data_IF_698663736154
#
_entry.id   IF_698663736154
#
_cell.length_a   1.000
_cell.length_b   1.000
_cell.length_c   1.000
_cell.angle_alpha   90.00
_cell.angle_beta   90.00
_cell.angle_gamma   90.00
#
_symmetry.space_group_name_H-M   'P 1'
#
loop_
_entity.id
_entity.type
_entity.pdbx_description
1 polymer ?
#
# COMPACT_ATOMS: atom_id res chain seq x y z
N UNK A 1 -23.38 -13.38 3.82
CA UNK A 1 -22.83 -12.10 4.29
C UNK A 1 -22.56 -11.87 2.45
N UNK A 2 -23.11 -10.09 2.62
CA UNK A 2 -22.92 -9.94 1.11
C UNK A 2 -21.46 -9.76 0.53
N UNK A 3 -21.27 -9.92 -0.54
CA UNK A 3 -19.38 -9.94 -0.90
C UNK A 3 -19.01 -8.91 -1.13
N UNK A 4 -17.54 -8.54 -1.14
CA UNK A 4 -17.10 -7.43 -1.63
C UNK A 4 -17.44 -7.38 -3.10
N UNK A 5 -17.07 -5.82 -3.37
CA UNK A 5 -16.84 -5.09 -4.50
C UNK A 5 -15.57 -5.67 -4.74
N UNK A 6 -15.27 -6.27 -6.13
CA UNK A 6 -14.23 -6.89 -7.00
C UNK A 6 -13.70 -6.07 -7.39
N UNK A 7 -12.68 -5.90 -7.71
CA UNK A 7 -11.61 -4.87 -8.50
C UNK A 7 -12.30 -5.50 -9.80
N UNK A 8 -12.10 -4.05 -10.55
CA UNK A 8 -12.33 -4.19 -12.18
C UNK A 8 -11.75 -3.12 -12.97
N UNK A 9 -10.60 -3.55 -14.16
CA UNK A 9 -9.29 -2.56 -14.18
C UNK A 9 -10.40 -1.65 -15.17
N UNK A 10 -11.25 -2.62 -16.09
CA UNK A 10 -12.59 -1.34 -16.96
C UNK A 10 -13.20 -0.59 -16.17
N UNK A 11 -13.53 -0.62 -15.14
CA UNK A 11 -14.10 0.61 -14.30
C UNK A 11 -13.63 1.94 -14.48
N UNK A 12 -14.72 2.73 -14.70
CA UNK A 12 -14.25 4.23 -14.74
C UNK A 12 -13.06 4.92 -13.83
N UNK A 13 -12.06 5.75 -13.95
CA UNK A 13 -11.08 6.07 -13.51
C UNK A 13 -11.97 7.55 -12.64
N UNK A 14 -12.07 7.63 -11.31
CA UNK A 14 -12.23 8.48 -10.25
C UNK A 14 -11.93 8.27 -9.25
N UNK A 15 -10.36 9.16 -9.22
CA UNK A 15 -9.46 9.64 -8.20
C UNK A 15 -10.55 9.93 -7.04
N UNK A 16 -9.88 9.55 -5.92
CA UNK A 16 -10.19 10.28 -4.42
C UNK A 16 -9.78 11.70 -4.70
N UNK A 17 -10.50 12.44 -3.98
CA UNK A 17 -10.31 13.45 -3.80
C UNK A 17 -9.29 13.97 -2.87
N UNK A 18 -8.60 14.90 -2.21
CA UNK A 18 -7.61 14.93 -0.92
C UNK A 18 -8.93 15.11 0.08
N UNK A 19 -9.69 15.64 -0.03
CA UNK A 19 -11.18 15.99 0.91
C UNK A 19 -11.22 13.76 1.16
N UNK A 20 -11.23 13.15 0.40
CA UNK A 20 -12.07 11.74 -0.02
C UNK A 20 -10.61 10.74 0.63
N UNK A 21 -9.81 11.38 0.60
CA UNK A 21 -7.76 10.49 0.76
C UNK A 21 -8.19 10.49 2.81
N UNK A 22 -8.50 12.14 2.81
CA UNK A 22 -8.17 12.35 4.39
C UNK A 22 -9.43 11.89 5.48
N UNK A 23 -10.98 11.60 4.78
CA UNK A 23 -12.02 10.98 4.95
C UNK A 23 -12.08 9.38 5.07
N UNK A 24 -10.88 8.95 4.61
CA UNK A 24 -11.01 7.11 4.48
C UNK A 24 -9.82 6.90 5.24
N UNK A 25 -8.59 7.82 5.21
CA UNK A 25 -7.62 7.81 6.89
C UNK A 25 -8.43 7.90 7.91
N UNK A 26 -9.29 9.12 8.19
CA UNK A 26 -9.83 9.05 9.39
C UNK A 26 -10.77 8.10 9.93
N UNK A 27 -11.14 7.73 9.41
CA UNK A 27 -12.49 6.42 9.09
C UNK A 27 -11.42 5.02 9.21
N UNK A 28 -10.44 4.77 8.88
CA UNK A 28 -9.22 3.94 8.99
C UNK A 28 -8.85 3.80 10.26
N UNK A 29 -8.50 5.15 10.80
CA UNK A 29 -7.52 5.34 11.96
C UNK A 29 -8.79 5.07 13.23
N UNK A 30 -10.17 5.94 13.20
CA UNK A 30 -11.36 4.96 14.23
C UNK A 30 -11.61 3.60 14.09
N UNK A 31 -10.91 2.49 13.45
CA UNK A 31 -11.40 1.00 13.56
C UNK A 31 -11.07 0.70 14.69
N UNK A 32 -11.36 -0.37 15.45
CA UNK A 32 -10.93 -1.01 16.51
C UNK A 32 -9.64 -1.88 16.22
N UNK A 33 -8.88 -1.98 15.45
CA UNK A 33 -7.81 -2.86 15.01
C UNK A 33 -6.69 -2.31 14.82
N UNK A 34 -5.54 -2.42 15.59
CA UNK A 34 -4.45 -1.97 15.40
C UNK A 34 -3.61 -2.37 14.39
N UNK A 35 -4.05 -3.42 13.48
CA UNK A 35 -3.71 -4.05 12.45
C UNK A 35 -4.19 -3.17 11.20
N UNK A 36 -5.69 -2.11 11.24
CA UNK A 36 -5.57 -0.89 10.29
C UNK A 36 -5.21 -0.42 9.87
N UNK A 37 -4.77 -0.09 8.23
CA UNK A 37 -4.01 0.21 7.70
C UNK A 37 -4.33 2.09 7.62
N UNK A 38 -3.34 2.82 7.89
CA UNK A 38 -3.29 4.53 7.56
C UNK A 38 -3.06 4.85 6.39
N UNK A 39 -3.30 5.40 5.63
CA UNK A 39 -3.55 6.18 4.31
C UNK A 39 -2.10 5.55 3.55
N UNK A 40 -0.71 5.77 4.17
CA UNK A 40 0.43 5.38 3.54
C UNK A 40 0.55 3.93 2.85
N UNK A 41 0.06 3.35 4.12
CA UNK A 41 -0.07 1.74 4.11
C UNK A 41 -0.65 1.13 3.47
N UNK A 42 -2.40 1.97 3.17
CA UNK A 42 -2.93 1.41 2.28
C UNK A 42 -2.64 2.13 0.74
N UNK A 43 -1.47 3.11 0.54
CA UNK A 43 -1.02 3.26 -0.71
C UNK A 43 0.04 2.03 -1.30
N UNK A 44 1.00 2.01 -0.20
CA UNK A 44 1.84 1.16 -0.50
C UNK A 44 1.43 -0.34 -0.69
N UNK A 45 -0.13 -0.79 0.07
CA UNK A 45 -0.21 -2.04 -0.35
C UNK A 45 -1.06 -2.15 -1.68
N UNK A 46 -1.70 -0.95 -2.14
CA UNK A 46 -2.53 -1.06 -3.38
C UNK A 46 -1.16 -0.70 -4.46
N UNK A 47 -0.31 -0.19 -4.47
CA UNK A 47 0.72 -0.32 -4.96
C UNK A 47 1.33 -1.48 -5.57
N UNK A 48 1.94 -2.32 -4.67
CA UNK A 48 2.28 -3.96 -4.46
C UNK A 48 1.75 -4.62 -4.95
N UNK A 49 0.20 -4.47 -4.85
CA UNK A 49 -0.98 -5.67 -5.26
C UNK A 49 -1.06 -5.55 -6.98
N UNK A 50 -0.99 -4.30 -7.48
CA UNK A 50 -0.61 -3.80 -8.93
C UNK A 50 0.49 -4.53 -9.88
N UNK A 51 1.86 -4.45 -8.72
CA UNK A 51 3.02 -5.17 -9.22
C UNK A 51 3.19 -6.10 -9.34
N UNK A 52 2.35 -7.24 -8.24
CA UNK A 52 2.36 -8.24 -7.80
C UNK A 52 2.33 -9.14 -8.96
N UNK A 53 2.85 -10.41 -9.12
CA UNK A 53 2.71 -11.56 -9.84
C UNK A 53 1.52 -12.04 -10.52
N UNK A 54 0.72 -12.35 -9.78
CA UNK A 54 -0.63 -12.53 -9.97
C UNK A 54 -1.32 -11.52 -10.09
N UNK A 55 -2.07 -11.48 -11.44
CA UNK A 55 -3.38 -10.28 -11.50
C UNK A 55 -3.63 -9.94 -10.63
N UNK A 56 -4.78 -8.46 -9.71
CA UNK A 56 -5.69 -8.33 -8.70
C UNK A 56 -6.66 -8.85 -9.45
N UNK A 57 -7.08 -8.57 -10.47
CA UNK A 57 -8.37 -8.36 -10.93
C UNK A 57 -8.65 -10.12 -10.96
N UNK A 58 -7.66 -11.16 -10.67
CA UNK A 58 -8.07 -12.50 -10.55
C UNK A 58 -8.02 -13.27 -8.95
N UNK A 59 -7.82 -12.24 -8.04
CA UNK A 59 -7.90 -12.32 -6.64
C UNK A 59 -9.57 -12.32 -6.40
N UNK A 60 -9.88 -12.82 -5.48
CA UNK A 60 -11.01 -12.68 -4.69
C UNK A 60 -11.36 -11.43 -3.34
N UNK A 61 -11.93 -10.38 -4.18
CA UNK A 61 -11.95 -9.32 -3.15
C UNK A 61 -11.77 -9.71 -1.44
N UNK A 62 -12.65 -10.66 -0.96
CA UNK A 62 -12.45 -10.92 0.59
C UNK A 62 -11.07 -11.90 0.67
N UNK A 63 -10.22 -12.06 0.15
CA UNK A 63 -9.28 -12.51 0.43
C UNK A 63 -7.89 -11.72 0.99
N UNK A 64 -8.26 -10.29 0.07
CA UNK A 64 -7.48 -9.29 0.46
C UNK A 64 -7.76 -7.80 0.78
N UNK A 65 -8.84 -7.87 0.64
CA UNK A 65 -9.57 -6.13 0.98
C UNK A 65 -9.71 -6.42 2.03
N UNK A 66 -10.40 -7.37 3.28
CA UNK A 66 -9.95 -7.02 4.66
C UNK A 66 -8.53 -6.27 5.21
N UNK A 67 -7.86 -7.02 4.94
CA UNK A 67 -6.43 -6.41 5.44
C UNK A 67 -6.25 -4.95 5.76
N UNK A 68 -7.01 -4.44 4.67
CA UNK A 68 -7.04 -2.72 4.85
C UNK A 68 -7.63 -2.28 5.76
N UNK A 69 -8.61 -3.02 6.65
CA UNK A 69 -8.84 -3.04 7.99
C UNK A 69 -8.55 -3.48 9.32
N UNK A 70 -7.63 -4.56 8.67
CA UNK A 70 -6.63 -5.53 10.22
C UNK A 70 -7.71 -7.10 9.96
N UNK A 71 -8.68 -6.98 9.13
CA UNK A 71 -9.55 -8.01 8.69
C UNK A 71 -10.70 -8.11 9.39
N UNK A 72 -11.53 -9.12 8.57
CA UNK A 72 -12.79 -9.85 9.70
C UNK A 72 -12.87 -11.45 10.65
N UNK A 73 -11.75 -11.20 11.63
CA UNK A 73 -11.78 -12.20 12.69
C UNK A 73 -12.16 -12.01 13.52
N UNK A 74 -11.96 -13.02 14.44
CA UNK A 74 -12.81 -13.23 15.97
C UNK A 74 -13.47 -11.81 16.78
N UNK A 75 -12.94 -10.46 16.73
CA UNK A 75 -13.02 -9.77 17.36
C UNK A 75 -14.03 -8.50 17.18
N UNK A 76 -14.17 -7.74 17.96
CA UNK A 76 -15.09 -6.62 16.88
C UNK A 76 -15.19 -6.30 15.39
N UNK A 77 -16.52 -6.33 15.08
CA UNK A 77 -16.99 -6.40 14.10
C UNK A 77 -15.90 -4.78 13.62
N UNK A 78 -15.24 -4.73 12.26
CA UNK A 78 -14.56 -3.41 12.06
C UNK A 78 -15.50 -2.51 12.14
N UNK A 79 -16.76 -2.42 11.27
CA UNK A 79 -17.75 -1.54 10.98
C UNK A 79 -18.88 -1.34 11.95
N UNK A 80 -19.25 -0.21 12.11
CA UNK A 80 -20.32 0.11 12.84
C UNK A 80 -21.84 -0.68 11.92
N UNK A 81 -21.32 -0.94 10.34
CA UNK A 81 -22.74 -0.90 9.49
C UNK A 81 -21.75 -1.75 8.20
N UNK A 82 -23.02 -2.34 7.81
CA UNK A 82 -22.51 -2.77 6.03
C UNK A 82 -22.20 -1.75 5.35
N UNK A 83 -22.78 -0.29 5.55
CA UNK A 83 -22.57 0.77 4.19
C UNK A 83 -21.77 1.67 4.46
N UNK A 84 -21.14 1.61 6.23
CA UNK A 84 -19.65 1.89 6.37
C UNK A 84 -18.44 1.47 5.88
N UNK A 85 -18.79 -0.32 6.08
CA UNK A 85 -17.83 -1.19 5.30
C UNK A 85 -18.10 -1.55 3.60
N UNK A 86 -18.87 -1.11 3.05
CA UNK A 86 -18.74 -0.73 1.56
C UNK A 86 -18.37 1.01 1.11
N UNK A 87 -18.64 1.38 1.93
CA UNK A 87 -17.95 2.92 1.61
C UNK A 87 -16.34 3.00 1.48
N UNK A 88 -15.95 2.41 2.54
CA UNK A 88 -14.64 2.05 3.04
C UNK A 88 -13.78 1.12 1.62
N UNK A 89 -14.47 0.12 1.19
CA UNK A 89 -14.17 -1.08 0.39
C UNK A 89 -14.35 0.20 -1.46
N UNK A 90 -15.12 1.01 -1.50
CA UNK A 90 -15.30 1.35 -2.73
C UNK A 90 -14.20 2.71 -2.68
N UNK A 91 -13.86 3.12 -1.67
CA UNK A 91 -12.54 3.87 -1.32
C UNK A 91 -11.16 3.72 -2.25
N UNK A 92 -11.15 2.13 -1.24
CA UNK A 92 -9.86 1.39 -1.66
C UNK A 92 -10.56 1.21 -3.17
N UNK A 93 -11.12 0.84 -3.69
CA UNK A 93 -10.83 0.34 -5.16
C UNK A 93 -10.77 1.16 -6.08
N UNK A 94 -11.64 2.56 -5.78
CA UNK A 94 -11.34 3.96 -6.36
C UNK A 94 -9.40 4.51 -6.19
N UNK A 95 -9.05 4.34 -4.81
CA UNK A 95 -7.64 4.53 -5.06
C UNK A 95 -7.07 3.39 -6.03
N UNK A 96 -7.01 2.08 -5.59
CA UNK A 96 -6.04 1.41 -6.15
C UNK A 96 -6.46 1.66 -8.08
N UNK A 97 -7.59 1.81 -8.18
CA UNK A 97 -7.95 2.03 -10.01
C UNK A 97 -7.05 3.30 -10.51
N UNK A 98 -7.10 4.49 -9.61
CA UNK A 98 -5.98 5.50 -9.92
C UNK A 98 -4.57 4.89 -10.19
N UNK A 99 -4.28 4.18 -9.21
CA UNK A 99 -2.93 3.82 -9.05
C UNK A 99 -2.76 2.96 -10.43
N UNK A 100 -3.51 2.22 -11.03
CA UNK A 100 -3.15 1.20 -12.26
C UNK A 100 -3.35 2.26 -13.20
N UNK A 101 -4.05 3.14 -13.03
CA UNK A 101 -4.30 4.33 -14.40
C UNK A 101 -3.00 5.03 -14.35
N UNK A 102 -2.54 5.41 -13.62
CA UNK A 102 -0.77 6.21 -13.76
C UNK A 102 -0.05 5.37 -14.01
N UNK A 103 -0.10 4.34 -13.03
CA UNK A 103 0.98 3.03 -13.51
C UNK A 103 0.82 2.81 -14.70
N UNK A 104 -0.10 2.92 -15.87
CA UNK A 104 -0.02 2.20 -17.05
C UNK A 104 0.36 3.23 -18.35
N UNK A 105 0.03 4.50 -17.39
CA UNK A 105 -0.40 5.83 -18.80
C UNK A 105 0.45 6.46 -18.75
N UNK A 106 1.01 6.74 -17.50
CA UNK A 106 1.44 8.10 -16.79
C UNK A 106 2.63 7.60 -15.65
N UNK A 107 3.29 6.51 -15.86
CA UNK A 107 4.03 6.41 -14.63
C UNK A 107 5.06 7.16 -14.12
N UNK A 108 6.20 8.21 -14.83
CA UNK A 108 6.75 9.62 -14.49
C UNK A 108 5.96 10.47 -13.67
N UNK A 109 4.54 10.42 -13.33
CA UNK A 109 4.09 10.84 -13.07
C UNK A 109 3.29 10.18 -11.53
N UNK A 110 3.33 8.99 -11.61
CA UNK A 110 3.46 8.48 -9.84
C UNK A 110 4.21 8.86 -9.30
N UNK A 111 3.36 9.43 -7.65
CA UNK A 111 4.06 9.30 -6.60
C UNK A 111 3.28 8.63 -5.29
N UNK A 112 4.26 8.30 -4.47
CA UNK A 112 3.79 7.20 -3.32
C UNK A 112 3.14 8.40 -2.25
N UNK A 113 2.29 8.32 -1.28
CA UNK A 113 1.81 9.15 -0.43
C UNK A 113 3.04 8.23 1.15
N UNK A 114 3.71 9.43 0.73
CA UNK A 114 4.87 9.06 2.22
C UNK A 114 4.51 10.49 3.11
N UNK A 115 4.55 9.95 4.75
CA UNK A 115 4.62 11.20 5.72
C UNK A 115 5.91 12.21 5.66
N UNK A 116 6.10 12.92 6.34
CA UNK A 116 6.97 13.93 6.63
C UNK A 116 7.08 14.27 7.73
N UNK A 117 8.45 13.71 8.43
CA UNK A 117 8.80 13.85 9.48
C UNK A 117 9.59 15.26 9.53
N UNK A 118 9.16 15.89 11.21
CA UNK A 118 9.91 17.13 11.16
C UNK A 118 11.10 17.31 12.44
N UNK A 119 12.10 17.50 12.10
CA UNK A 119 13.13 17.25 13.27
C UNK A 119 14.01 18.49 13.26
N UNK A 120 14.49 19.53 13.91
CA UNK A 120 15.84 20.65 13.53
C UNK A 120 15.50 20.98 12.57
N UNK A 121 14.16 21.75 12.92
CA UNK A 121 13.59 22.36 11.56
C UNK A 121 14.44 22.26 10.07
N UNK A 122 14.32 20.36 9.63
CA UNK A 122 14.39 20.23 8.37
C UNK A 122 13.13 18.61 8.23
N UNK A 123 12.92 18.81 7.06
CA UNK A 123 11.55 17.82 6.56
C UNK A 123 12.40 16.43 6.00
N UNK A 124 12.05 15.58 6.52
CA UNK A 124 12.43 14.36 6.39
C UNK A 124 11.73 13.53 5.41
N UNK A 125 11.75 12.42 4.36
CA UNK A 125 11.02 11.42 3.71
C UNK A 125 10.48 10.50 4.74
N UNK A 126 9.25 10.14 5.05
CA UNK A 126 8.85 9.24 6.22
C UNK A 126 8.06 7.91 4.90
N UNK A 127 9.09 7.02 4.93
CA UNK A 127 8.52 5.83 4.03
C UNK A 127 8.06 4.54 4.63
N UNK A 128 8.11 4.73 6.09
CA UNK A 128 7.66 3.50 6.98
C UNK A 128 6.33 2.94 7.01
N UNK A 129 5.15 3.41 6.81
CA UNK A 129 4.23 2.98 6.87
C UNK A 129 3.68 2.73 5.52
N UNK A 130 4.38 3.50 4.59
CA UNK A 130 4.09 2.96 3.18
C UNK A 130 4.60 1.58 3.24
N UNK A 131 5.65 1.41 3.31
CA UNK A 131 6.81 0.49 3.36
C UNK A 131 5.84 -1.22 4.15
N UNK A 132 5.59 -0.45 5.17
CA UNK A 132 4.68 -2.03 5.82
C UNK A 132 3.59 -2.56 4.79
N UNK A 133 2.90 -1.16 4.52
CA UNK A 133 1.66 -1.65 3.51
C UNK A 133 2.37 -2.49 2.45
N UNK A 134 3.24 -2.02 1.83
CA UNK A 134 4.00 -3.01 0.68
C UNK A 134 4.13 -4.26 0.94
N UNK A 135 4.72 -4.73 2.06
CA UNK A 135 5.28 -5.88 2.45
C UNK A 135 4.00 -7.03 2.89
N UNK A 136 2.70 -6.13 3.74
CA UNK A 136 1.29 -7.16 3.92
C UNK A 136 1.27 -7.72 2.90
N UNK A 137 1.54 -7.29 1.00
CA UNK A 137 0.62 -7.34 0.37
C UNK A 137 1.98 -8.75 -0.67
N UNK A 138 3.03 -8.20 -0.40
CA UNK A 138 4.49 -9.29 -0.69
C UNK A 138 3.89 -10.53 0.03
N UNK A 139 3.85 -10.41 1.42
CA UNK A 139 3.49 -11.64 2.14
C UNK A 139 1.99 -12.65 1.71
N UNK A 140 0.98 -11.76 0.32
CA UNK A 140 -0.33 -12.42 0.02
C UNK A 140 0.05 -13.48 -1.21
N UNK A 141 1.77 -13.39 -1.35
CA UNK A 141 2.20 -14.16 -2.79
C UNK A 141 3.79 -13.76 -2.92
N UNK A 142 4.19 -14.29 -1.34
CA UNK A 142 5.69 -14.06 -0.91
C UNK A 142 6.44 -15.10 -2.31
N UNK A 143 6.27 -16.27 -2.72
CA UNK A 143 6.93 -17.31 -3.52
C UNK A 143 7.14 -16.73 -5.06
N UNK A 144 5.48 -15.99 -5.42
CA UNK A 144 5.54 -15.15 -6.86
C UNK A 144 6.21 -14.20 -6.48
N UNK A 145 6.86 -13.12 -5.37
CA UNK A 145 7.76 -11.83 -5.29
C UNK A 145 9.03 -12.40 -5.27
N UNK A 146 9.00 -13.46 -4.85
CA UNK A 146 10.66 -13.81 -4.59
C UNK A 146 11.06 -14.48 -5.91
N UNK A 147 10.18 -15.09 -6.68
CA UNK A 147 10.38 -14.80 -8.13
C UNK A 147 10.77 -14.19 -9.05
N UNK A 148 9.03 -13.28 -9.19
CA UNK A 148 9.61 -12.52 -9.69
C UNK A 148 11.26 -11.07 -9.22
N UNK A 149 11.36 -10.90 -8.15
CA UNK A 149 12.52 -10.32 -7.79
C UNK A 149 13.76 -10.52 -7.77
N UNK A 150 13.81 -11.88 -8.34
CA UNK A 150 15.34 -12.95 -8.01
C UNK A 150 16.70 -12.09 -8.95
N UNK A 151 16.48 -10.99 -9.69
CA UNK A 151 17.39 -10.12 -9.62
C UNK A 151 17.74 -9.37 -8.97
N UNK A 152 19.32 -8.98 -9.02
CA UNK A 152 19.62 -8.30 -7.49
C UNK A 152 18.96 -6.72 -8.19
N UNK A 153 19.11 -6.12 -8.95
CA UNK A 153 18.00 -5.45 -8.77
C UNK A 153 16.38 -4.92 -7.62
N UNK A 154 15.77 -6.49 -8.15
CA UNK A 154 14.49 -6.24 -7.52
C UNK A 154 14.58 -6.88 -6.28
N UNK A 155 15.71 -7.75 -6.24
CA UNK A 155 16.19 -8.27 -4.83
C UNK A 155 17.04 -6.49 -3.50
N UNK A 156 17.35 -5.67 -4.13
CA UNK A 156 17.88 -4.53 -3.64
C UNK A 156 16.30 -3.86 -3.26
N UNK A 157 15.13 -3.43 -4.28
CA UNK A 157 14.34 -2.86 -3.90
C UNK A 157 13.68 -3.65 -2.69
N UNK A 158 13.75 -4.32 -2.58
CA UNK A 158 12.32 -5.56 -1.72
C UNK A 158 13.33 -5.91 -0.21
N UNK A 159 14.57 -5.28 -0.35
CA UNK A 159 15.78 -5.26 0.76
C UNK A 159 15.32 -3.59 1.20
N UNK A 160 15.50 -2.61 0.40
CA UNK A 160 14.81 -1.10 0.92
C UNK A 160 13.90 -1.03 1.41
N UNK A 161 12.47 -1.65 0.93
CA UNK A 161 11.12 -1.57 1.43
C UNK A 161 11.60 -2.15 2.72
N UNK A 162 11.65 -3.44 2.92
CA UNK A 162 11.83 -4.19 4.36
C UNK A 162 12.63 -3.37 5.74
N UNK A 163 13.75 -2.57 5.26
CA UNK A 163 14.80 -1.83 5.93
C UNK A 163 14.36 -0.56 6.50
N UNK A 164 13.57 0.05 5.18
CA UNK A 164 12.48 1.21 5.59
C UNK A 164 11.11 0.76 6.49
N UNK A 165 10.68 -0.29 6.09
CA UNK A 165 9.72 -0.75 7.34
C UNK A 165 10.20 -1.23 8.09
N UNK A 166 11.47 -1.04 9.19
CA UNK A 166 12.00 -1.78 10.05
C UNK A 166 12.37 -3.12 10.55
N UNK A 167 12.77 -3.66 9.27
CA UNK A 167 12.08 -5.54 9.24
C UNK A 167 14.04 -5.65 8.20
N UNK A 168 14.53 -6.52 8.84
CA UNK A 168 15.36 -6.94 8.38
C UNK A 168 16.71 -6.85 9.47
N UNK A 169 18.32 -7.08 8.82
CA UNK A 169 19.52 -7.24 9.66
C UNK A 169 19.28 -5.90 10.67
N UNK A 170 19.11 -4.51 9.68
CA UNK A 170 19.60 -3.03 9.76
C UNK A 170 18.15 -2.35 9.57
N UNK A 171 17.02 -2.64 10.11
CA UNK A 171 16.33 -1.97 9.38
C UNK A 171 15.99 -0.87 10.83
N UNK A 172 16.04 -1.41 11.95
CA UNK A 172 15.62 -0.76 13.42
C UNK A 172 16.94 0.44 13.56
N UNK A 173 18.39 0.04 12.99
CA UNK A 173 19.34 0.85 12.88
C UNK A 173 19.38 2.01 12.05
N UNK A 174 19.18 1.87 11.22
CA UNK A 174 18.96 3.15 10.26
C UNK A 174 18.89 4.08 11.01
N UNK A 175 20.01 5.48 10.13
CA UNK A 175 20.28 6.93 11.01
C UNK A 175 18.74 7.64 9.65
N UNK A 176 18.38 8.66 10.58
CA UNK A 176 17.31 9.50 10.01
C UNK A 176 17.68 9.76 8.33
N UNK A 177 18.91 10.23 8.19
CA UNK A 177 19.73 10.78 6.98
C UNK A 177 19.15 9.85 6.05
N UNK A 178 19.89 8.11 6.35
CA UNK A 178 19.51 6.91 5.65
C UNK A 178 18.33 6.79 5.07
N UNK A 179 17.06 6.67 5.98
CA UNK A 179 15.81 6.25 5.64
C UNK A 179 15.31 7.45 5.09
N UNK A 180 15.48 8.78 5.05
CA UNK A 180 15.17 10.12 4.58
C UNK A 180 15.93 9.86 2.84
N UNK A 181 17.25 9.43 2.35
CA UNK A 181 17.82 8.94 1.40
C UNK A 181 17.53 7.45 0.62
N UNK A 182 16.66 6.78 1.21
CA UNK A 182 16.14 5.31 0.74
C UNK A 182 14.89 5.84 0.64
N UNK A 183 13.57 6.41 1.19
CA UNK A 183 12.53 6.81 1.24
C UNK A 183 12.51 7.92 -0.63
N UNK A 184 13.64 9.01 -0.49
CA UNK A 184 13.58 9.80 -1.78
C UNK A 184 13.93 8.32 -3.05
N UNK A 185 14.49 7.93 -2.77
CA UNK A 185 15.27 6.83 -4.26
C UNK A 185 14.07 5.53 -4.33
N UNK A 186 12.90 5.75 -3.59
CA UNK A 186 12.05 4.28 -3.26
C UNK A 186 11.02 4.66 -4.60
N UNK A 187 10.75 5.70 -5.03
CA UNK A 187 9.65 5.65 -6.18
C UNK A 187 10.44 5.52 -7.53
N UNK A 188 11.85 5.40 -7.87
CA UNK A 188 12.34 5.06 -8.88
C UNK A 188 12.48 3.96 -8.83
N UNK A 189 12.93 3.11 -7.43
CA UNK A 189 13.34 1.52 -7.70
C UNK A 189 12.01 0.68 -7.71
N UNK A 190 10.94 1.20 -7.18
CA UNK A 190 9.31 0.51 -7.18
C UNK A 190 9.12 0.66 -8.58
N UNK A 191 8.91 1.82 -9.14
CA UNK A 191 8.76 2.00 -10.88
C UNK A 191 9.48 0.41 -11.80
N UNK A 192 10.94 0.67 -10.88
CA UNK A 192 11.63 -0.65 -11.48
C UNK A 192 11.12 -2.01 -11.36
N UNK A 193 10.21 -2.36 -10.73
CA UNK A 193 9.89 -3.62 -10.37
C UNK A 193 8.55 -3.64 -11.54
N UNK A 194 8.09 -2.92 -11.91
CA UNK A 194 7.18 -3.13 -13.11
C UNK A 194 7.57 -4.45 -13.93
N UNK A 195 6.30 -4.72 -15.03
CA UNK A 195 6.85 -5.47 -16.15
C UNK A 195 6.90 -4.85 -17.19
N UNK A 196 7.93 -4.95 -18.28
CA UNK A 196 7.89 -4.45 -19.06
C UNK A 196 6.86 -5.29 -20.05
#
# INVERSE_FOLDING_TARGET
MSHLPKYDPASDVRPLSDDELSELDDVLAQLPSDAAMNIEALDGYCTALLLAPQPLSTLNADDWLPLVWGGDGEGLAPFASGKQRKRVAMGVLRHIRHLDHVLHHDPDAWEPIFSVAEADDAEWVDAEDWCLGFLSAVDLDAEGWALQCRAPEGQATLQAIAALAGEGPDGQDLSLDTRDALGRGLPEAVLGLRRG
#
